data_IF_159914532609
#
_entry.id   IF_159914532609
#
_cell.length_a   1.000
_cell.length_b   1.000
_cell.length_c   1.000
_cell.angle_alpha   90.00
_cell.angle_beta   90.00
_cell.angle_gamma   90.00
#
_symmetry.space_group_name_H-M   'P 1'
#
loop_
_entity.id
_entity.type
_entity.pdbx_description
1 polymer ?
#
# COMPACT_ATOMS: atom_id res chain seq x y z
N UNK A 1 -64.66 -25.36 -38.31
CA UNK A 1 -63.53 -25.62 -38.01
C UNK A 1 -62.55 -25.61 -38.36
N UNK A 2 -61.33 -24.67 -37.99
CA UNK A 2 -60.33 -24.75 -38.65
C UNK A 2 -58.83 -24.38 -37.12
N UNK A 3 -58.12 -25.11 -37.20
CA UNK A 3 -57.19 -25.76 -36.28
C UNK A 3 -56.26 -24.49 -36.25
N UNK A 4 -56.15 -23.70 -35.59
CA UNK A 4 -54.74 -22.09 -35.49
C UNK A 4 -53.97 -23.34 -34.53
N UNK A 5 -52.72 -23.41 -35.41
CA UNK A 5 -51.60 -23.52 -34.79
C UNK A 5 -51.26 -22.57 -33.77
N UNK A 6 -51.29 -22.46 -32.46
CA UNK A 6 -50.74 -21.92 -32.08
C UNK A 6 -49.17 -21.84 -31.77
N UNK A 7 -47.83 -21.26 -32.34
CA UNK A 7 -46.92 -21.17 -32.21
C UNK A 7 -46.99 -20.51 -30.79
N UNK A 8 -46.17 -21.40 -29.80
CA UNK A 8 -45.84 -21.65 -28.67
C UNK A 8 -44.43 -20.83 -28.98
N UNK A 9 -44.74 -19.05 -28.86
CA UNK A 9 -43.20 -18.98 -28.32
C UNK A 9 -42.32 -19.30 -27.71
N UNK A 10 -40.93 -19.44 -27.80
CA UNK A 10 -39.88 -20.21 -26.98
C UNK A 10 -39.66 -19.07 -26.22
N UNK A 11 -39.71 -18.82 -24.77
CA UNK A 11 -39.22 -17.84 -24.55
C UNK A 11 -37.56 -16.91 -24.98
N UNK A 12 -37.88 -15.69 -25.03
CA UNK A 12 -36.35 -15.25 -25.22
C UNK A 12 -35.59 -14.62 -23.85
N UNK A 13 -35.17 -15.73 -23.89
CA UNK A 13 -34.05 -16.28 -22.41
C UNK A 13 -32.75 -17.00 -23.31
N UNK A 14 -32.21 -16.56 -24.21
CA UNK A 14 -31.33 -17.04 -25.24
C UNK A 14 -30.31 -16.88 -24.11
N UNK A 15 -29.80 -18.46 -23.21
CA UNK A 15 -28.42 -18.25 -23.25
C UNK A 15 -27.44 -17.14 -22.90
N UNK A 16 -27.97 -16.62 -21.60
CA UNK A 16 -26.64 -15.84 -21.20
C UNK A 16 -25.97 -17.26 -20.40
N UNK A 17 -25.03 -17.13 -21.39
CA UNK A 17 -23.61 -18.20 -21.09
C UNK A 17 -23.22 -18.53 -20.09
N UNK A 18 -24.27 -19.54 -19.12
CA UNK A 18 -23.65 -20.02 -17.68
C UNK A 18 -22.13 -19.93 -17.39
N UNK A 19 -21.62 -19.99 -18.45
CA UNK A 19 -20.12 -20.02 -18.24
C UNK A 19 -19.36 -18.79 -18.35
N UNK A 20 -19.74 -17.65 -18.72
CA UNK A 20 -19.47 -16.21 -18.06
C UNK A 20 -20.27 -15.39 -17.16
N UNK A 21 -21.01 -16.23 -16.83
CA UNK A 21 -21.88 -15.81 -15.12
C UNK A 21 -20.78 -16.01 -14.04
N UNK A 22 -20.73 -17.61 -14.40
CA UNK A 22 -19.76 -18.38 -13.76
C UNK A 22 -18.16 -17.59 -13.30
N UNK A 23 -17.59 -17.22 -14.75
CA UNK A 23 -16.20 -16.40 -14.47
C UNK A 23 -16.80 -15.26 -13.86
N UNK A 24 -17.71 -14.33 -13.79
CA UNK A 24 -18.07 -12.91 -13.65
C UNK A 24 -18.01 -13.49 -11.99
N UNK A 25 -18.72 -14.40 -11.25
CA UNK A 25 -19.28 -14.70 -9.65
C UNK A 25 -18.04 -15.03 -9.49
N UNK A 26 -17.07 -15.75 -9.85
CA UNK A 26 -15.78 -16.50 -9.33
C UNK A 26 -14.71 -15.14 -9.08
N UNK A 27 -14.54 -14.25 -9.94
CA UNK A 27 -13.54 -13.00 -10.15
C UNK A 27 -14.29 -11.79 -9.33
N UNK A 28 -15.15 -11.95 -8.60
CA UNK A 28 -15.65 -11.10 -8.24
C UNK A 28 -15.58 -11.57 -6.88
N UNK A 29 -15.88 -12.85 -6.04
CA UNK A 29 -15.45 -13.36 -5.02
C UNK A 29 -13.72 -13.38 -4.56
N UNK A 30 -13.15 -13.48 -5.56
CA UNK A 30 -11.61 -13.39 -5.70
C UNK A 30 -11.18 -11.85 -5.30
N UNK A 31 -11.40 -10.76 -6.13
CA UNK A 31 -11.66 -9.50 -5.58
C UNK A 31 -12.18 -9.26 -4.18
N UNK A 32 -13.68 -9.52 -3.73
CA UNK A 32 -13.79 -9.90 -2.34
C UNK A 32 -12.49 -10.47 -1.70
N UNK A 33 -12.07 -11.38 -1.71
CA UNK A 33 -11.25 -12.08 -0.71
C UNK A 33 -10.05 -11.21 -1.01
N UNK A 34 -9.27 -10.55 -2.24
CA UNK A 34 -8.06 -9.75 -2.39
C UNK A 34 -8.24 -8.40 -1.73
N UNK A 35 -9.47 -7.57 -1.17
CA UNK A 35 -9.98 -6.52 -0.48
C UNK A 35 -9.61 -7.04 0.71
N UNK A 36 -9.73 -8.32 1.26
CA UNK A 36 -9.91 -8.48 2.80
C UNK A 36 -8.67 -8.68 3.19
N UNK A 37 -7.88 -9.18 2.38
CA UNK A 37 -6.40 -9.53 2.45
C UNK A 37 -5.79 -8.05 2.38
N UNK A 38 -5.82 -6.96 1.52
CA UNK A 38 -5.45 -5.69 1.87
C UNK A 38 -5.88 -4.85 3.52
N UNK A 39 -7.28 -4.98 3.07
CA UNK A 39 -7.76 -4.44 4.94
C UNK A 39 -6.83 -4.55 6.36
N UNK A 40 -6.74 -6.52 6.18
CA UNK A 40 -5.70 -6.73 7.19
C UNK A 40 -4.67 -6.33 6.89
N UNK A 41 -3.56 -5.95 6.32
CA UNK A 41 -2.66 -5.63 6.15
C UNK A 41 -2.24 -4.37 6.23
N UNK A 42 -3.55 -3.60 5.88
CA UNK A 42 -3.08 -2.20 6.42
C UNK A 42 -3.27 -2.13 8.10
N UNK A 43 -4.27 -2.38 8.17
CA UNK A 43 -4.58 -2.56 9.98
C UNK A 43 -3.44 -3.00 10.83
N UNK A 44 -2.73 -4.18 10.23
CA UNK A 44 -1.37 -5.09 10.68
C UNK A 44 -0.71 -3.71 10.73
N UNK A 45 -0.39 -3.31 10.07
CA UNK A 45 1.01 -2.20 9.42
C UNK A 45 0.59 -1.14 10.05
N UNK A 46 -0.50 -0.31 10.57
CA UNK A 46 -1.31 0.84 11.80
C UNK A 46 -0.81 0.52 12.74
N UNK A 47 -1.12 -1.06 13.43
CA UNK A 47 -1.17 -1.36 14.88
C UNK A 47 0.38 -1.64 15.23
N UNK A 48 1.27 -2.00 14.04
CA UNK A 48 2.71 -2.48 14.05
C UNK A 48 3.47 -0.58 14.69
N UNK A 49 2.75 0.08 13.88
CA UNK A 49 3.14 1.56 13.85
C UNK A 49 3.12 2.22 15.09
N UNK A 50 2.13 2.24 15.41
CA UNK A 50 1.61 2.59 16.77
C UNK A 50 2.45 1.81 18.15
N UNK A 51 2.68 0.48 18.00
CA UNK A 51 3.36 0.00 18.93
C UNK A 51 4.75 0.41 18.49
N UNK A 52 5.54 0.10 17.87
CA UNK A 52 6.80 0.86 17.19
C UNK A 52 7.20 2.50 17.55
N UNK A 53 6.08 3.46 17.65
CA UNK A 53 5.96 4.54 17.97
C UNK A 53 6.08 4.82 19.67
N UNK A 54 5.42 4.11 20.37
CA UNK A 54 4.94 3.65 21.39
C UNK A 54 6.39 3.37 22.26
N UNK A 55 7.16 2.48 21.59
CA UNK A 55 8.63 1.51 22.06
C UNK A 55 9.45 2.40 21.86
N UNK A 56 9.65 3.79 20.77
CA UNK A 56 10.55 4.63 21.05
C UNK A 56 10.28 5.86 21.72
N UNK A 57 8.90 6.14 21.61
CA UNK A 57 8.54 7.50 22.56
C UNK A 57 8.86 6.64 24.47
N UNK A 58 9.08 5.78 24.46
CA UNK A 58 9.53 4.87 25.77
C UNK A 58 10.77 5.24 26.00
N UNK A 59 11.37 4.46 25.28
CA UNK A 59 12.56 4.69 25.25
C UNK A 59 13.42 6.10 25.66
N UNK A 60 12.70 7.00 24.74
CA UNK A 60 13.39 8.56 24.26
C UNK A 60 12.64 9.17 25.77
N UNK A 61 11.73 8.78 26.69
CA UNK A 61 11.18 9.11 27.45
C UNK A 61 12.54 8.88 28.59
N UNK A 62 12.54 7.45 28.82
CA UNK A 62 13.09 6.73 29.30
C UNK A 62 14.50 7.33 29.64
N UNK A 63 15.33 8.22 27.95
CA UNK A 63 16.59 8.61 28.18
C UNK A 63 16.31 10.41 28.57
N UNK A 64 15.65 11.08 28.09
CA UNK A 64 15.37 12.26 28.46
C UNK A 64 14.68 12.41 30.08
N UNK A 65 14.62 11.58 30.42
CA UNK A 65 14.21 11.64 32.05
C UNK A 65 15.27 11.90 33.10
N UNK A 66 15.65 12.60 33.18
CA UNK A 66 16.51 13.58 34.11
C UNK A 66 17.08 13.10 35.33
N UNK A 67 15.82 12.43 36.05
CA UNK A 67 16.06 11.71 37.35
C UNK A 67 15.89 10.29 37.38
N UNK A 68 16.23 9.26 36.21
CA UNK A 68 17.05 8.20 36.14
C UNK A 68 18.25 7.80 35.65
N UNK A 69 19.07 8.89 35.66
CA UNK A 69 20.60 8.90 35.74
C UNK A 69 20.84 7.96 34.73
N UNK A 70 19.94 7.35 33.37
CA UNK A 70 20.27 7.17 32.33
C UNK A 70 20.77 7.47 31.03
N UNK A 71 20.90 8.98 31.14
CA UNK A 71 21.72 9.81 30.26
C UNK A 71 22.95 9.67 30.43
N UNK A 72 23.23 9.73 31.93
CA UNK A 72 24.61 10.00 32.82
C UNK A 72 25.10 8.76 32.60
N UNK A 73 24.50 7.78 32.73
CA UNK A 73 24.98 6.42 32.47
C UNK A 73 25.59 5.89 31.46
N UNK A 74 24.64 6.67 30.55
CA UNK A 74 24.96 6.21 28.86
C UNK A 74 25.90 7.18 28.45
N UNK A 75 26.08 8.67 28.90
CA UNK A 75 27.05 9.26 28.27
C UNK A 75 28.55 9.01 29.00
N UNK A 76 28.53 8.30 30.31
CA UNK A 76 29.64 7.57 30.86
C UNK A 76 30.13 6.31 30.32
N UNK A 77 28.88 5.73 30.09
CA UNK A 77 29.75 4.60 29.41
C UNK A 77 29.58 4.61 27.57
N UNK A 78 30.37 4.87 26.57
CA UNK A 78 30.89 4.67 25.54
C UNK A 78 30.34 3.89 24.82
N UNK A 79 30.73 2.74 24.96
CA UNK A 79 30.78 1.19 24.79
C UNK A 79 29.22 0.87 24.92
N UNK A 80 27.96 1.24 26.44
CA UNK A 80 26.74 1.28 25.94
C UNK A 80 25.83 1.67 25.10
N UNK A 81 26.49 3.55 25.07
CA UNK A 81 25.68 4.14 24.00
C UNK A 81 25.78 3.52 22.74
N UNK A 82 27.01 3.18 22.18
CA UNK A 82 27.29 2.67 21.03
C UNK A 82 26.31 1.14 20.48
N UNK A 83 26.47 0.78 21.23
CA UNK A 83 25.61 -1.02 21.13
C UNK A 83 24.25 -0.38 21.43
N UNK A 84 23.29 0.31 22.00
CA UNK A 84 22.32 0.80 22.07
C UNK A 84 21.95 1.36 20.74
N UNK A 85 22.93 2.50 20.37
CA UNK A 85 22.31 3.29 18.67
C UNK A 85 22.70 2.11 17.90
N UNK A 86 23.69 1.39 17.50
CA UNK A 86 23.38 -0.25 16.73
C UNK A 86 22.12 -0.64 16.85
N UNK A 87 21.67 -1.05 18.07
CA UNK A 87 20.22 -1.93 17.74
C UNK A 87 19.30 -1.26 17.63
N UNK A 88 19.15 0.00 18.05
CA UNK A 88 18.22 0.97 17.48
C UNK A 88 18.27 1.46 16.51
N UNK A 89 19.58 1.62 15.18
CA UNK A 89 19.20 1.30 13.99
C UNK A 89 19.10 -0.21 13.23
N UNK A 90 19.36 -1.06 13.97
CA UNK A 90 18.97 -2.31 13.37
C UNK A 90 17.37 -2.16 13.55
N UNK A 91 16.58 -1.97 14.67
CA UNK A 91 15.15 -2.40 14.63
C UNK A 91 14.55 -1.24 13.89
N UNK A 92 14.87 -0.06 14.02
CA UNK A 92 14.61 0.81 13.03
C UNK A 92 14.44 0.33 11.27
N UNK A 93 15.40 -0.11 10.72
CA UNK A 93 15.61 -0.67 9.51
C UNK A 93 15.37 -1.85 9.33
N UNK A 94 15.09 -2.76 10.26
CA UNK A 94 14.15 -3.62 9.92
C UNK A 94 12.45 -3.47 10.38
N UNK A 95 11.85 -3.16 10.72
CA UNK A 95 10.76 -2.14 10.75
C UNK A 95 10.22 -1.40 9.75
N UNK A 96 11.22 -0.71 8.87
CA UNK A 96 10.87 0.04 7.84
C UNK A 96 10.69 -1.40 6.46
N UNK A 97 11.85 -1.97 6.77
CA UNK A 97 11.64 -3.51 5.46
C UNK A 97 10.54 -4.12 5.44
N UNK A 98 10.05 -4.61 6.85
CA UNK A 98 8.56 -5.00 7.13
C UNK A 98 7.81 -4.21 6.86
N UNK A 99 7.49 -2.61 6.70
CA UNK A 99 6.38 -2.22 6.01
C UNK A 99 6.55 -2.06 4.93
N UNK A 100 7.78 -1.98 4.48
CA UNK A 100 7.94 -1.66 2.86
C UNK A 100 7.55 -2.95 2.34
N UNK A 101 7.74 -4.36 2.88
CA UNK A 101 7.19 -5.93 2.37
C UNK A 101 5.78 -5.40 2.27
N UNK A 102 5.06 -5.41 3.17
CA UNK A 102 4.03 -5.49 3.25
C UNK A 102 2.97 -4.61 2.16
N UNK A 103 3.99 -3.36 2.30
CA UNK A 103 2.82 -2.31 1.26
C UNK A 103 3.62 -2.93 -0.34
N UNK A 104 4.89 -3.62 -0.65
CA UNK A 104 4.31 -4.36 -1.82
C UNK A 104 3.89 -5.27 -2.11
N UNK A 105 3.31 -6.16 -0.80
CA UNK A 105 2.60 -7.01 -1.18
C UNK A 105 1.09 -6.54 -1.71
N UNK A 106 0.51 -5.20 -0.81
CA UNK A 106 -0.43 -4.77 -1.25
C UNK A 106 -0.36 -4.26 -2.43
N UNK A 107 0.62 -3.61 -3.14
CA UNK A 107 0.76 -3.08 -4.55
C UNK A 107 0.66 -4.61 -5.48
N UNK A 108 0.92 -5.47 -5.53
CA UNK A 108 0.93 -6.58 -6.34
C UNK A 108 -0.60 -6.89 -6.61
N UNK A 109 -1.45 -6.89 -5.24
CA UNK A 109 -2.71 -7.35 -5.10
C UNK A 109 -3.71 -6.43 -5.43
N UNK A 110 -3.37 -5.09 -5.41
CA UNK A 110 -3.87 -4.19 -6.35
C UNK A 110 -3.68 -4.41 -7.95
N UNK A 111 -2.90 -4.60 -8.43
CA UNK A 111 -2.00 -4.94 -9.81
C UNK A 111 -3.15 -6.26 -10.23
N UNK A 112 -3.39 -7.32 -9.69
CA UNK A 112 -3.70 -8.10 -9.58
C UNK A 112 -5.48 -8.17 -9.97
N UNK A 113 -5.92 -7.27 -8.87
CA UNK A 113 -7.42 -7.19 -8.91
C UNK A 113 -7.85 -6.42 -9.82
N UNK A 114 -6.83 -5.27 -10.48
CA UNK A 114 -6.94 -4.67 -12.11
C UNK A 114 -7.34 -5.33 -12.89
N UNK A 115 -6.41 -6.96 -12.99
CA UNK A 115 -7.03 -7.40 -14.22
C UNK A 115 -8.08 -7.79 -14.19
N UNK A 116 -8.60 -8.78 -12.85
CA UNK A 116 -9.60 -9.48 -12.65
C UNK A 116 -10.78 -8.67 -13.18
N UNK A 117 -10.72 -7.11 -12.66
CA UNK A 117 -11.77 -6.13 -13.28
C UNK A 117 -11.91 -5.84 -14.88
N UNK A 118 -11.02 -6.23 -15.39
CA UNK A 118 -10.71 -6.24 -17.08
C UNK A 118 -11.54 -7.74 -17.86
N UNK A 119 -10.78 -8.41 -16.65
CA UNK A 119 -11.70 -9.49 -17.23
C UNK A 119 -13.37 -9.40 -16.79
N UNK A 120 -13.89 -8.80 -15.75
CA UNK A 120 -15.25 -8.86 -15.69
C UNK A 120 -15.55 -8.21 -16.64
N UNK A 121 -15.23 -7.14 -17.00
CA UNK A 121 -15.64 -5.51 -17.59
C UNK A 121 -15.98 -6.32 -19.22
N UNK A 122 -14.76 -7.46 -19.43
CA UNK A 122 -14.92 -8.00 -20.85
C UNK A 122 -16.29 -8.61 -21.21
N UNK A 123 -16.57 -9.64 -20.04
CA UNK A 123 -17.61 -10.53 -19.65
C UNK A 123 -18.89 -10.16 -19.70
N UNK A 124 -19.16 -9.14 -18.80
CA UNK A 124 -20.32 -8.45 -18.37
C UNK A 124 -20.46 -7.13 -18.88
N UNK A 125 -19.71 -6.72 -19.76
CA UNK A 125 -19.78 -4.80 -20.22
C UNK A 125 -20.08 -3.58 -19.03
N UNK A 126 -20.05 -4.11 -17.52
CA UNK A 126 -19.97 -3.81 -16.42
C UNK A 126 -18.95 -3.32 -15.79
N UNK A 127 -18.89 -2.19 -14.95
CA UNK A 127 -17.78 -1.76 -14.82
C UNK A 127 -17.73 -1.83 -13.14
N UNK A 128 -16.93 -3.10 -12.58
CA UNK A 128 -17.27 -3.36 -11.47
C UNK A 128 -16.19 -2.28 -10.55
N UNK A 129 -16.78 -1.88 -10.02
CA UNK A 129 -15.93 -0.50 -8.65
C UNK A 129 -15.46 -1.60 -7.37
N UNK A 130 -14.02 -1.37 -7.48
CA UNK A 130 -13.24 -2.03 -6.13
C UNK A 130 -12.89 -0.38 -5.51
N UNK A 131 -13.03 -0.71 -4.15
CA UNK A 131 -12.35 -0.06 -3.14
C UNK A 131 -11.14 0.64 -3.94
N UNK A 132 -10.32 0.44 -4.48
CA UNK A 132 -8.83 1.11 -5.15
C UNK A 132 -9.65 1.96 -6.26
N UNK A 133 -10.50 2.21 -7.20
CA UNK A 133 -11.82 2.79 -7.87
C UNK A 133 -12.28 3.74 -6.84
N UNK A 134 -12.17 3.31 -5.37
CA UNK A 134 -13.09 4.42 -4.92
C UNK A 134 -11.82 5.46 -3.86
N UNK A 135 -10.65 4.67 -3.56
CA UNK A 135 -9.48 5.42 -2.85
C UNK A 135 -8.61 6.42 -3.69
N UNK A 136 -8.92 6.16 -5.19
CA UNK A 136 -8.15 6.74 -6.47
C UNK A 136 -9.11 7.55 -7.45
N UNK A 137 -10.36 7.11 -7.00
CA UNK A 137 -11.42 7.28 -8.27
C UNK A 137 -12.77 8.05 -8.43
N UNK A 138 -12.69 8.86 -9.42
CA UNK A 138 -14.13 9.96 -9.94
C UNK A 138 -13.86 11.06 -8.78
N UNK A 139 -14.08 11.39 -7.59
CA UNK A 139 -13.99 12.82 -6.67
C UNK A 139 -13.05 13.17 -7.11
N UNK A 140 -11.43 12.59 -7.03
CA UNK A 140 -10.76 12.81 -7.58
C UNK A 140 -10.26 13.58 -8.70
N UNK A 141 -10.81 12.92 -10.30
CA UNK A 141 -10.55 13.50 -11.35
C UNK A 141 -11.51 15.30 -11.64
N UNK A 142 -12.09 15.09 -11.16
CA UNK A 142 -13.59 15.89 -11.31
C UNK A 142 -12.62 17.61 -11.05
N UNK A 143 -11.95 17.80 -10.13
CA UNK A 143 -11.57 18.99 -9.10
C UNK A 143 -10.14 19.13 -9.39
N UNK A 144 -9.31 19.32 -9.95
CA UNK A 144 -7.95 19.56 -10.24
C UNK A 144 -6.89 20.09 -8.52
N UNK A 145 -7.51 20.75 -8.01
CA UNK A 145 -7.01 21.17 -6.74
C UNK A 145 -7.16 19.98 -5.68
N UNK A 146 -8.58 19.15 -5.14
CA UNK A 146 -8.62 17.89 -4.59
C UNK A 146 -7.42 17.09 -5.06
N UNK A 147 -7.63 16.70 -6.13
CA UNK A 147 -6.84 15.67 -6.45
C UNK A 147 -5.28 15.88 -6.71
N UNK A 148 -4.88 17.26 -6.76
CA UNK A 148 -3.29 17.78 -6.51
C UNK A 148 -3.29 17.53 -4.59
N UNK A 149 -3.84 18.30 -3.79
CA UNK A 149 -3.97 17.87 -2.28
C UNK A 149 -3.82 16.40 -1.88
N UNK A 150 -5.16 15.66 -2.36
CA UNK A 150 -4.93 14.40 -1.69
C UNK A 150 -3.67 13.28 -2.41
N UNK A 151 -3.25 14.02 -4.10
CA UNK A 151 -2.00 13.33 -4.06
C UNK A 151 -0.86 13.61 -3.22
N UNK A 152 -0.63 14.50 -2.84
CA UNK A 152 0.07 15.62 -2.11
C UNK A 152 -0.04 14.67 -0.57
N UNK A 153 -1.11 14.39 -0.18
CA UNK A 153 -1.10 13.95 1.20
C UNK A 153 -0.98 12.51 1.21
N UNK A 154 -1.28 11.73 0.29
CA UNK A 154 -1.01 10.18 0.00
C UNK A 154 0.42 10.23 -0.19
N UNK A 155 1.10 11.13 -0.78
CA UNK A 155 2.47 10.79 -0.89
C UNK A 155 3.23 11.50 0.22
N UNK A 156 2.16 12.60 1.03
CA UNK A 156 3.07 12.71 2.48
C UNK A 156 3.49 12.07 3.10
N UNK A 157 1.89 11.30 3.73
CA UNK A 157 1.82 10.19 4.55
C UNK A 157 2.68 8.78 3.86
N UNK A 158 2.63 8.61 2.43
CA UNK A 158 3.89 7.49 2.45
C UNK A 158 5.31 8.05 2.40
N UNK A 159 5.50 9.42 2.23
CA UNK A 159 6.45 9.59 2.81
C UNK A 159 7.38 9.71 4.32
N UNK A 160 6.36 9.63 5.19
CA UNK A 160 6.26 9.61 6.46
C UNK A 160 6.54 8.34 7.26
N UNK A 161 5.52 7.53 6.73
CA UNK A 161 5.58 6.16 6.88
C UNK A 161 6.68 5.20 6.63
N UNK A 162 7.15 5.62 4.96
CA UNK A 162 8.00 4.89 4.12
C UNK A 162 9.36 5.29 3.62
N UNK A 163 9.44 6.66 3.66
CA UNK A 163 10.90 7.12 3.42
C UNK A 163 11.86 7.71 4.47
N UNK A 164 10.94 8.37 5.69
CA UNK A 164 11.61 9.40 6.27
C UNK A 164 12.04 8.48 7.53
N UNK A 165 11.29 7.33 8.02
CA UNK A 165 12.49 6.03 8.51
C UNK A 165 13.88 5.78 8.63
N UNK A 166 13.80 5.99 6.77
CA UNK A 166 15.19 5.23 6.32
C UNK A 166 16.09 6.31 6.19
N UNK A 167 15.32 7.57 6.53
CA UNK A 167 16.12 8.88 6.40
C UNK A 167 17.02 9.19 7.34
N UNK A 168 16.05 8.85 8.92
CA UNK A 168 16.40 8.37 10.15
C UNK A 168 17.79 7.38 10.19
N UNK A 169 17.21 6.38 9.98
CA UNK A 169 18.30 5.53 10.04
C UNK A 169 20.02 5.84 9.24
N UNK A 170 19.65 6.08 8.15
CA UNK A 170 20.77 6.80 7.23
C UNK A 170 21.80 7.97 8.07
N UNK A 171 21.13 8.84 8.53
CA UNK A 171 21.70 10.13 9.34
C UNK A 171 22.27 9.47 10.53
N UNK A 172 21.30 8.81 11.44
CA UNK A 172 21.71 7.56 12.18
C UNK A 172 23.22 6.81 12.00
N UNK A 173 23.58 6.27 11.15
CA UNK A 173 24.48 5.32 10.47
C UNK A 173 25.72 6.61 9.87
N UNK A 174 25.23 7.62 9.33
CA UNK A 174 26.03 8.34 9.07
C UNK A 174 26.72 8.79 10.40
N UNK A 175 26.46 9.37 11.20
CA UNK A 175 26.59 9.68 12.99
C UNK A 175 27.49 8.59 13.52
N UNK A 176 27.02 7.62 13.68
CA UNK A 176 27.90 6.79 14.20
C UNK A 176 29.04 6.15 13.26
N UNK A 177 29.82 6.73 12.45
CA UNK A 177 30.71 6.55 11.68
C UNK A 177 31.78 7.29 11.79
N UNK A 178 31.29 8.82 12.82
CA UNK A 178 32.64 9.44 12.70
C UNK A 178 32.72 9.44 13.91
N UNK A 179 32.58 8.69 15.04
CA UNK A 179 32.89 8.44 16.59
C UNK A 179 33.17 6.83 16.39
N UNK A 180 34.97 7.03 16.95
CA UNK A 180 35.74 6.58 17.17
C UNK A 180 35.84 5.29 17.57
N UNK A 181 34.69 4.63 18.65
CA UNK A 181 34.35 3.40 19.35
C UNK A 181 33.80 2.92 18.61
N UNK A 182 33.53 2.90 17.20
CA UNK A 182 32.36 2.22 16.07
C UNK A 182 33.35 1.04 16.07
N UNK A 183 34.73 0.86 15.88
CA UNK A 183 36.19 0.03 15.14
C UNK A 183 35.66 -1.53 16.41
N UNK A 184 35.29 -1.39 17.61
CA UNK A 184 35.24 -2.20 19.29
C UNK A 184 33.69 -3.06 18.39
N UNK A 185 32.87 -2.39 17.75
CA UNK A 185 31.68 -3.07 17.54
C UNK A 185 31.26 -3.35 16.06
N UNK A 186 32.53 -3.53 15.06
CA UNK A 186 32.44 -3.37 13.54
C UNK A 186 31.39 -4.99 13.02
N UNK A 187 31.08 -5.93 13.59
CA UNK A 187 30.32 -6.93 13.38
C UNK A 187 28.78 -6.41 13.58
N UNK A 188 28.61 -5.70 14.80
CA UNK A 188 27.22 -5.32 14.75
C UNK A 188 26.96 -3.86 14.04
N UNK A 189 28.10 -3.19 13.29
CA UNK A 189 27.56 -2.36 12.49
C UNK A 189 27.49 -2.71 10.72
N UNK A 190 28.24 -3.86 10.88
CA UNK A 190 27.79 -4.26 9.42
C UNK A 190 26.65 -4.80 9.60
N UNK A 191 26.12 -5.26 10.41
CA UNK A 191 24.78 -6.23 10.56
C UNK A 191 23.88 -5.06 10.58
N UNK A 192 24.08 -3.94 11.25
CA UNK A 192 22.87 -2.35 10.79
C UNK A 192 23.07 -2.37 9.48
N UNK A 193 24.50 -1.90 8.85
CA UNK A 193 24.34 -1.29 7.79
C UNK A 193 23.68 -2.39 6.71
N UNK A 194 23.74 -3.86 6.35
CA UNK A 194 23.11 -4.84 5.94
C UNK A 194 21.27 -4.03 5.97
N UNK A 195 20.91 -4.59 7.23
CA UNK A 195 19.44 -3.89 7.40
C UNK A 195 19.21 -2.33 6.83
N UNK A 196 20.02 -1.71 6.78
CA UNK A 196 19.88 -0.06 6.16
C UNK A 196 19.50 -0.64 4.49
N UNK A 197 20.72 -1.36 3.85
CA UNK A 197 21.05 -1.57 2.83
C UNK A 197 18.90 -2.18 2.17
N UNK A 198 18.86 -3.04 3.00
CA UNK A 198 17.42 -3.79 2.67
C UNK A 198 16.51 -2.69 2.62
N UNK A 199 16.67 -1.90 3.31
CA UNK A 199 15.35 -1.09 3.66
C UNK A 199 15.51 -0.20 2.78
N UNK A 200 16.44 0.51 2.06
CA UNK A 200 16.79 1.49 1.10
C UNK A 200 16.52 0.62 -0.16
N UNK A 201 16.54 -0.36 -0.60
CA UNK A 201 16.51 -0.86 -1.57
C UNK A 201 15.29 -1.54 -1.59
N UNK A 202 14.52 -2.19 -0.95
CA UNK A 202 13.36 -2.00 -0.65
C UNK A 202 12.11 -0.62 -0.62
N UNK A 203 12.58 0.11 -0.02
CA UNK A 203 11.66 1.15 -0.69
C UNK A 203 11.67 1.98 -1.95
N UNK A 204 13.33 1.98 -2.65
CA UNK A 204 13.04 1.93 -4.41
C UNK A 204 12.11 0.71 -4.92
N UNK A 205 12.14 -0.03 -4.59
CA UNK A 205 10.98 -1.27 -5.61
C UNK A 205 9.79 -1.41 -5.22
N UNK A 206 9.40 -0.33 -3.99
CA UNK A 206 8.42 -0.05 -3.50
C UNK A 206 7.69 0.75 -4.60
N UNK A 207 8.78 1.93 -4.44
CA UNK A 207 8.49 3.34 -5.51
C UNK A 207 8.36 3.02 -6.65
N UNK A 208 9.10 1.84 -7.34
CA UNK A 208 8.62 1.39 -8.92
C UNK A 208 7.01 0.89 -9.04
N UNK A 209 6.95 0.22 -8.12
CA UNK A 209 5.95 -1.02 -7.83
C UNK A 209 4.69 0.09 -7.98
N UNK A 210 4.30 1.40 -7.43
CA UNK A 210 3.45 2.27 -7.02
C UNK A 210 3.37 3.07 -7.94
N UNK A 211 4.52 3.71 -9.28
CA UNK A 211 4.28 4.27 -10.38
C UNK A 211 3.51 3.18 -11.41
N UNK A 212 3.87 2.22 -11.70
CA UNK A 212 3.51 0.89 -12.22
C UNK A 212 2.12 0.56 -11.75
N UNK A 213 1.90 0.36 -10.76
CA UNK A 213 0.65 0.96 -10.40
C UNK A 213 -0.68 1.61 -10.52
N UNK A 214 -0.08 2.88 -10.26
CA UNK A 214 -0.72 4.44 -10.69
C UNK A 214 -0.87 4.45 -12.43
N UNK A 215 0.31 3.91 -13.36
CA UNK A 215 -0.24 3.98 -14.41
C UNK A 215 -1.16 2.44 -14.89
N UNK A 216 -1.07 1.79 -14.72
CA UNK A 216 -1.83 0.78 -14.96
C UNK A 216 -3.63 1.13 -14.62
N UNK A 217 -3.76 1.77 -13.37
CA UNK A 217 -5.05 2.36 -12.47
C UNK A 217 -5.38 3.21 -13.12
N UNK A 218 -4.58 4.34 -14.23
CA UNK A 218 -4.92 5.48 -15.25
C UNK A 218 -5.52 4.85 -16.32
N UNK A 219 -4.77 4.19 -16.58
CA UNK A 219 -4.44 3.62 -18.25
C UNK A 219 -6.18 2.97 -17.75
N UNK A 220 -6.80 1.90 -16.97
CA UNK A 220 -8.25 1.51 -16.51
C UNK A 220 -9.02 2.59 -16.85
N UNK A 221 -8.72 3.36 -15.94
CA UNK A 221 -9.73 4.59 -15.93
C UNK A 221 -9.95 5.26 -17.07
N UNK A 222 -9.22 5.74 -17.84
CA UNK A 222 -9.22 6.56 -19.10
C UNK A 222 -9.97 5.43 -20.24
N UNK A 223 -9.44 4.16 -20.22
CA UNK A 223 -10.21 3.47 -21.47
C UNK A 223 -11.28 3.05 -20.94
N UNK A 224 -11.72 2.46 -19.75
CA UNK A 224 -12.48 1.87 -19.53
C UNK A 224 -13.75 2.42 -18.71
N UNK A 225 -13.58 3.11 -17.73
CA UNK A 225 -13.99 3.80 -16.74
C UNK A 225 -14.87 4.75 -17.11
N UNK A 226 -14.17 6.34 -17.60
CA UNK A 226 -14.71 7.27 -17.71
C UNK A 226 -15.44 7.22 -19.15
N UNK A 227 -15.44 6.77 -20.33
CA UNK A 227 -16.25 6.03 -21.22
C UNK A 227 -17.71 5.65 -21.04
N UNK A 228 -17.85 4.37 -20.01
CA UNK A 228 -18.74 3.85 -19.74
C UNK A 228 -19.36 5.07 -18.69
N UNK A 229 -18.66 5.49 -17.82
CA UNK A 229 -19.40 7.05 -17.00
C UNK A 229 -20.15 8.18 -17.84
N UNK A 230 -19.50 8.32 -18.91
CA UNK A 230 -20.00 9.31 -19.78
C UNK A 230 -21.31 8.60 -20.83
N UNK A 231 -21.06 8.03 -21.26
CA UNK A 231 -22.01 6.63 -21.61
C UNK A 231 -23.65 6.76 -21.29
N UNK A 232 -23.55 6.87 -19.80
CA UNK A 232 -24.49 6.84 -18.96
C UNK A 232 -24.77 7.84 -18.51
N UNK A 233 -24.30 8.99 -18.43
CA UNK A 233 -24.65 10.10 -18.07
C UNK A 233 -25.61 10.97 -19.52
N UNK A 234 -25.27 10.56 -20.40
CA UNK A 234 -26.10 10.78 -21.53
C UNK A 234 -27.49 10.26 -22.04
N UNK A 235 -27.19 8.94 -21.03
CA UNK A 235 -28.63 8.13 -21.00
C UNK A 235 -29.66 9.02 -20.07
N UNK A 236 -29.09 9.85 -18.86
CA UNK A 236 -30.08 9.87 -17.83
C UNK A 236 -30.48 11.56 -18.40
N UNK A 237 -30.07 12.23 -19.15
CA UNK A 237 -30.06 13.88 -19.32
C UNK A 237 -31.27 13.30 -20.77
N UNK A 238 -31.52 12.34 -21.70
CA UNK A 238 -31.98 12.39 -22.84
C UNK A 238 -33.58 11.86 -22.39
N UNK A 239 -34.61 12.01 -21.40
CA UNK A 239 -35.60 11.73 -20.76
C UNK A 239 -36.49 13.02 -19.90
#
# INVERSE_FOLDING_TARGET
MKKSKKSKGKPLYSTIDLSKNEIVVFNIEEIKSMREEINWRVKAAYNSSIAFISVITFIIGQLLNRENGVIESIQEDPNLFMMTSIAMLIVISAWVGVQNANHLIEKRIELYSLDLMKTIHSASEHIFFSWLGYLYGHVYFRKKVKNMLAKLLNASIGFFIYFLPNLIAFGLWVFLLGIDGIRNHIPLFILATFFIFIAILTSFLLFFYVIKVNKRYTDFHDNYMKPYFEAKKGIITSH
#
